data_IF_126247721475
#
_entry.id   IF_126247721475
#
_cell.length_a   1.000
_cell.length_b   1.000
_cell.length_c   1.000
_cell.angle_alpha   90.00
_cell.angle_beta   90.00
_cell.angle_gamma   90.00
#
_symmetry.space_group_name_H-M   'P 1'
#
loop_
_entity.id
_entity.type
_entity.pdbx_description
1 polymer ?
#
# COMPACT_ATOMS: atom_id res chain seq x y z
N UNK A 1 -27.17 -17.59 -21.05
CA UNK A 1 -27.46 -16.69 -19.40
C UNK A 1 -25.87 -15.34 -19.87
N UNK A 2 -26.75 -14.66 -20.64
CA UNK A 2 -25.65 -13.37 -21.61
C UNK A 2 -25.17 -12.75 -21.00
N UNK A 3 -23.34 -12.53 -21.28
CA UNK A 3 -22.77 -11.71 -20.46
C UNK A 3 -23.26 -9.96 -20.79
N UNK A 4 -23.93 -9.45 -21.63
CA UNK A 4 -24.88 -8.43 -21.81
C UNK A 4 -25.38 -8.47 -19.98
N UNK A 5 -25.40 -9.08 -19.42
CA UNK A 5 -26.41 -9.00 -17.78
C UNK A 5 -25.30 -8.62 -16.92
N UNK A 6 -24.04 -8.37 -17.00
CA UNK A 6 -22.60 -7.65 -16.37
C UNK A 6 -22.58 -6.89 -16.90
N UNK A 7 -22.94 -5.68 -18.04
CA UNK A 7 -22.71 -4.89 -18.47
C UNK A 7 -24.03 -4.55 -18.91
N UNK A 8 -25.23 -4.56 -17.97
CA UNK A 8 -26.04 -3.66 -17.56
C UNK A 8 -25.43 -1.87 -17.17
N UNK A 9 -26.85 -0.94 -17.26
CA UNK A 9 -26.03 0.60 -17.02
C UNK A 9 -25.46 0.63 -15.63
N UNK A 10 -26.14 -0.21 -14.35
CA UNK A 10 -25.97 -0.23 -13.01
C UNK A 10 -24.42 -1.04 -12.92
N UNK A 11 -24.31 -2.38 -13.13
CA UNK A 11 -23.34 -3.17 -13.02
C UNK A 11 -21.93 -2.24 -14.00
N UNK A 12 -22.35 -1.47 -14.90
CA UNK A 12 -21.52 -0.70 -15.58
C UNK A 12 -21.08 0.45 -14.57
N UNK A 13 -21.55 0.94 -13.91
CA UNK A 13 -21.55 2.20 -12.75
C UNK A 13 -20.85 1.73 -11.79
N UNK A 14 -20.99 0.35 -11.01
CA UNK A 14 -20.17 -0.03 -9.77
C UNK A 14 -18.34 -0.24 -10.63
N UNK A 15 -18.59 -1.29 -11.61
CA UNK A 15 -17.50 -1.39 -12.75
C UNK A 15 -16.49 -0.16 -12.66
N UNK A 16 -17.10 0.82 -13.15
CA UNK A 16 -16.28 2.51 -13.12
C UNK A 16 -15.67 2.48 -12.04
N UNK A 17 -16.77 2.52 -11.03
CA UNK A 17 -16.37 2.59 -9.50
C UNK A 17 -15.44 2.14 -9.53
N UNK A 18 -15.13 0.49 -9.29
CA UNK A 18 -14.01 -0.12 -8.98
C UNK A 18 -12.69 -0.01 -9.67
N UNK A 19 -12.87 0.39 -10.97
CA UNK A 19 -11.87 0.79 -11.64
C UNK A 19 -10.90 1.87 -11.40
N UNK A 20 -12.06 2.61 -10.99
CA UNK A 20 -11.58 4.23 -10.44
C UNK A 20 -10.00 3.95 -9.42
N UNK A 21 -10.83 3.32 -8.11
CA UNK A 21 -10.75 3.14 -7.02
C UNK A 21 -9.48 2.26 -7.17
N UNK A 22 -9.24 1.10 -7.94
CA UNK A 22 -8.34 0.63 -8.52
C UNK A 22 -7.12 1.09 -8.94
N UNK A 23 -7.49 1.80 -10.11
CA UNK A 23 -6.21 2.74 -10.78
C UNK A 23 -6.02 3.81 -9.93
N UNK A 24 -6.28 4.07 -9.32
CA UNK A 24 -5.91 5.17 -7.82
C UNK A 24 -4.80 4.35 -7.19
N UNK A 25 -5.43 3.17 -6.53
CA UNK A 25 -4.79 2.42 -5.76
C UNK A 25 -3.15 1.83 -6.48
N UNK A 26 -3.59 1.18 -7.50
CA UNK A 26 -2.29 1.04 -8.92
C UNK A 26 -1.20 2.37 -8.77
N UNK A 27 -1.72 3.75 -9.15
CA UNK A 27 -0.94 5.10 -8.95
C UNK A 27 -0.16 4.93 -7.57
N UNK A 28 -0.73 4.62 -6.99
CA UNK A 28 0.24 4.61 -5.56
C UNK A 28 0.95 3.86 -5.01
N UNK A 29 0.79 3.01 -5.52
CA UNK A 29 1.72 1.66 -5.31
C UNK A 29 3.01 1.73 -6.37
N UNK A 30 2.54 2.58 -7.20
CA UNK A 30 3.51 2.71 -8.47
C UNK A 30 4.42 4.18 -8.15
N UNK A 31 3.91 5.17 -7.21
CA UNK A 31 4.62 5.82 -6.46
C UNK A 31 5.78 5.62 -5.47
N UNK A 32 5.02 4.40 -4.55
CA UNK A 32 5.54 3.62 -3.55
C UNK A 32 7.15 2.85 -4.19
N UNK A 33 6.77 2.13 -5.19
CA UNK A 33 7.81 1.32 -5.63
C UNK A 33 8.90 2.45 -6.19
N UNK A 34 8.49 3.73 -6.82
CA UNK A 34 9.77 4.54 -7.25
C UNK A 34 10.46 4.72 -6.32
N UNK A 35 9.53 5.15 -4.91
CA UNK A 35 10.46 5.77 -3.62
C UNK A 35 11.21 4.81 -2.83
N UNK A 36 11.04 3.37 -3.33
CA UNK A 36 11.66 2.64 -2.53
C UNK A 36 12.87 2.24 -2.99
N UNK A 37 13.16 2.49 -4.61
CA UNK A 37 13.95 2.01 -5.34
C UNK A 37 15.04 3.04 -4.98
N UNK A 38 14.16 4.47 -5.15
CA UNK A 38 15.22 5.26 -4.62
C UNK A 38 15.68 5.53 -3.28
N UNK A 39 15.30 4.77 -2.38
CA UNK A 39 15.92 4.39 -0.72
C UNK A 39 16.93 3.28 -0.80
N UNK A 40 16.40 2.25 -1.86
CA UNK A 40 17.42 1.09 -1.73
C UNK A 40 18.81 1.86 -2.79
N UNK A 41 18.63 2.80 -3.45
CA UNK A 41 20.33 3.38 -3.87
C UNK A 41 20.87 3.68 -2.60
N UNK A 42 19.84 4.40 -1.75
CA UNK A 42 20.08 5.81 -1.20
C UNK A 42 20.89 4.93 0.23
N UNK A 43 20.78 3.31 0.33
CA UNK A 43 21.05 2.83 1.28
C UNK A 43 22.24 3.05 2.09
N UNK A 44 23.45 3.43 0.84
CA UNK A 44 24.72 3.87 1.58
C UNK A 44 24.75 4.85 2.74
N UNK A 45 23.71 5.89 2.49
CA UNK A 45 24.03 6.92 3.13
C UNK A 45 23.15 6.65 4.80
N UNK A 46 21.92 5.70 4.89
CA UNK A 46 21.98 5.34 5.80
C UNK A 46 23.39 4.26 6.66
N UNK A 47 24.11 3.51 5.91
CA UNK A 47 25.58 3.28 6.63
C UNK A 47 26.22 3.83 6.96
N UNK A 48 26.35 5.15 6.80
CA UNK A 48 27.30 6.16 7.32
C UNK A 48 26.43 7.38 8.32
N UNK A 49 25.04 7.34 8.49
CA UNK A 49 24.41 7.69 9.32
C UNK A 49 24.66 6.88 10.73
N UNK A 50 24.64 5.96 10.77
CA UNK A 50 24.59 4.46 11.68
C UNK A 50 25.84 4.67 12.37
N UNK A 51 27.07 4.57 11.34
CA UNK A 51 28.27 4.33 11.98
C UNK A 51 28.82 6.00 12.78
N UNK A 52 28.17 7.35 12.23
CA UNK A 52 28.43 8.52 13.08
C UNK A 52 27.53 8.50 14.28
N UNK A 53 26.32 7.39 14.66
CA UNK A 53 25.65 7.38 15.68
C UNK A 53 26.83 7.34 16.65
N UNK A 54 26.48 8.04 18.15
CA UNK A 54 26.91 7.78 18.89
C UNK A 54 26.88 6.95 19.94
N UNK A 55 27.61 6.45 20.78
CA UNK A 55 27.42 5.10 21.25
C UNK A 55 26.21 5.43 22.38
N UNK A 56 25.43 6.64 22.72
CA UNK A 56 24.58 6.84 23.89
C UNK A 56 23.43 7.24 22.97
N UNK A 57 23.43 7.07 21.68
CA UNK A 57 22.23 7.58 20.95
C UNK A 57 21.12 6.53 21.38
N UNK A 58 19.80 7.44 21.62
CA UNK A 58 18.69 6.52 21.82
C UNK A 58 18.28 5.39 20.93
N UNK A 59 18.68 5.77 19.35
CA UNK A 59 18.40 4.53 17.90
C UNK A 59 19.50 3.75 17.96
N UNK A 60 20.59 3.86 18.72
CA UNK A 60 21.68 2.89 18.30
C UNK A 60 21.72 2.13 19.42
N UNK A 61 21.22 2.54 20.99
CA UNK A 61 20.56 1.53 21.89
C UNK A 61 19.48 0.25 21.62
N UNK A 62 18.61 1.10 21.04
CA UNK A 62 17.21 0.53 20.31
C UNK A 62 17.90 -1.03 19.01
N UNK A 63 18.48 -0.72 18.31
CA UNK A 63 19.31 -1.02 17.54
C UNK A 63 20.32 -2.35 17.98
N UNK A 64 20.99 -1.95 19.13
CA UNK A 64 21.94 -3.17 19.56
C UNK A 64 21.21 -3.75 20.51
N UNK A 65 19.74 -3.66 21.01
CA UNK A 65 19.09 -4.14 22.46
C UNK A 65 18.44 -5.12 21.54
N UNK A 66 18.42 -6.41 22.67
CA UNK A 66 17.63 -7.62 22.39
C UNK A 66 16.15 -7.71 22.91
N UNK A 67 15.08 -8.08 22.19
CA UNK A 67 14.83 -8.18 20.70
C UNK A 67 15.15 -6.74 20.51
N UNK A 68 15.75 -6.03 18.81
CA UNK A 68 15.93 -5.34 18.01
C UNK A 68 14.32 -4.41 18.09
N UNK A 69 14.20 -3.38 18.46
CA UNK A 69 12.89 -2.95 17.89
C UNK A 69 13.09 -1.70 16.88
N UNK A 70 11.92 -2.39 16.12
CA UNK A 70 11.80 -2.11 15.05
C UNK A 70 11.71 -0.01 14.62
N UNK A 71 12.56 0.76 14.36
CA UNK A 71 11.95 1.72 14.37
C UNK A 71 10.86 2.33 13.08
N UNK A 72 10.36 2.97 12.95
CA UNK A 72 9.10 3.23 12.61
C UNK A 72 10.09 3.72 11.37
N UNK A 73 8.88 4.02 10.05
CA UNK A 73 9.79 4.66 9.22
C UNK A 73 9.71 6.09 8.78
N UNK A 74 8.66 6.95 9.61
CA UNK A 74 8.79 8.20 10.27
C UNK A 74 10.40 8.70 10.56
N UNK A 75 11.02 7.47 11.74
CA UNK A 75 12.28 8.11 12.54
C UNK A 75 13.50 7.51 11.68
N UNK A 76 13.13 6.66 10.53
CA UNK A 76 14.22 6.66 9.30
C UNK A 76 14.13 7.21 8.29
N UNK A 77 12.64 8.29 8.46
CA UNK A 77 12.94 9.22 7.46
C UNK A 77 13.49 10.65 8.01
N UNK A 78 13.28 10.66 9.33
CA UNK A 78 13.93 11.93 10.05
C UNK A 78 15.53 11.63 10.48
N UNK A 79 16.09 10.52 10.10
CA UNK A 79 17.42 9.64 9.83
C UNK A 79 17.94 10.54 9.26
N UNK A 80 17.00 10.37 7.87
CA UNK A 80 17.83 10.81 6.38
C UNK A 80 17.25 12.48 6.17
N UNK A 81 16.84 12.55 7.39
CA UNK A 81 16.48 14.33 7.11
C UNK A 81 17.71 15.07 6.26
N UNK A 82 17.30 15.82 5.40
CA UNK A 82 18.60 16.95 4.65
C UNK A 82 19.38 16.37 3.77
N UNK A 83 18.82 15.15 3.28
CA UNK A 83 19.88 14.38 2.14
C UNK A 83 18.30 14.52 1.02
N UNK A 84 19.04 14.31 -0.42
CA UNK A 84 18.37 13.86 -1.82
C UNK A 84 17.32 12.71 -1.95
N UNK A 85 17.41 11.77 -0.15
CA UNK A 85 16.77 10.45 -0.14
C UNK A 85 15.45 11.09 0.63
N UNK A 86 15.42 12.00 1.48
CA UNK A 86 14.13 12.36 2.24
C UNK A 86 13.15 12.40 2.09
N UNK A 87 12.89 12.85 0.62
CA UNK A 87 11.60 13.30 -0.41
C UNK A 87 11.16 11.91 -0.68
N UNK A 88 11.74 11.02 -1.04
CA UNK A 88 11.75 9.77 -1.56
C UNK A 88 11.21 8.27 0.34
N UNK A 89 12.00 8.67 1.09
CA UNK A 89 11.40 8.13 2.73
C UNK A 89 10.13 8.39 3.05
N UNK A 90 9.65 9.90 2.64
CA UNK A 90 8.64 10.42 3.04
C UNK A 90 7.39 9.71 1.98
N UNK A 91 8.17 9.73 0.91
CA UNK A 91 6.82 9.12 0.22
C UNK A 91 6.15 7.34 0.47
N UNK A 92 7.44 6.88 0.78
CA UNK A 92 6.84 5.78 1.36
C UNK A 92 6.33 5.81 2.63
N UNK A 93 6.39 6.86 3.48
CA UNK A 93 5.71 6.92 4.88
C UNK A 93 4.28 7.37 4.32
N UNK A 94 4.20 8.21 3.13
CA UNK A 94 2.77 8.39 2.76
C UNK A 94 1.97 7.00 2.17
N UNK A 95 2.83 6.52 1.42
CA UNK A 95 2.55 4.48 1.01
C UNK A 95 1.67 3.70 2.25
N UNK A 96 2.33 3.74 3.59
CA UNK A 96 2.40 3.50 4.35
C UNK A 96 0.68 3.19 4.91
N UNK A 97 0.39 5.04 5.06
CA UNK A 97 -1.25 5.77 5.17
C UNK A 97 -1.80 5.67 4.34
N UNK A 98 -1.69 5.32 2.87
CA UNK A 98 -2.46 4.93 1.95
C UNK A 98 -2.95 3.64 1.84
N UNK A 99 -2.70 2.77 2.51
CA UNK A 99 -2.53 1.26 2.20
C UNK A 99 -4.05 0.89 3.10
N UNK A 100 -3.83 2.07 4.33
CA UNK A 100 -5.55 2.01 4.96
C UNK A 100 -6.66 2.80 4.04
N UNK A 101 -6.59 3.06 3.51
CA UNK A 101 -7.68 3.75 2.11
C UNK A 101 -7.61 2.86 1.35
N UNK A 102 -6.45 1.86 0.77
CA UNK A 102 -6.92 1.03 -0.48
C UNK A 102 -7.84 -0.02 0.35
N UNK A 103 -7.67 -0.21 1.30
CA UNK A 103 -8.82 -1.54 2.52
C UNK A 103 -9.96 -0.85 2.35
N UNK A 104 -10.23 0.10 2.72
CA UNK A 104 -11.69 1.12 2.38
C UNK A 104 -11.68 0.97 1.51
N UNK A 105 -11.13 1.16 0.43
CA UNK A 105 -11.57 0.82 -1.15
C UNK A 105 -12.26 -0.25 -1.64
N UNK A 106 -11.46 -1.62 -0.76
CA UNK A 106 -11.80 -2.35 -1.01
C UNK A 106 -13.03 -3.10 -0.37
N UNK A 107 -13.45 -2.47 0.89
CA UNK A 107 -14.86 -2.32 1.85
C UNK A 107 -15.33 -1.54 0.63
N UNK A 108 -15.85 -0.19 0.29
CA UNK A 108 -16.53 0.00 -0.31
C UNK A 108 -17.16 -0.45 -1.50
N UNK A 109 -16.01 -1.42 -2.52
CA UNK A 109 -16.25 -1.89 -3.39
C UNK A 109 -17.50 -2.99 -3.30
N UNK A 110 -17.21 -3.82 -2.22
CA UNK A 110 -18.59 -4.75 -1.81
C UNK A 110 -19.86 -4.15 -1.37
N UNK A 111 -19.75 -2.59 -0.74
CA UNK A 111 -21.10 -2.01 -0.39
C UNK A 111 -21.55 -1.65 -1.79
N UNK A 112 -20.76 -1.10 -2.84
CA UNK A 112 -21.31 -0.77 -3.97
C UNK A 112 -21.97 -1.75 -4.40
N UNK A 113 -21.72 -2.68 -4.30
CA UNK A 113 -21.96 -4.25 -4.91
C UNK A 113 -23.38 -4.65 -4.24
N UNK A 114 -23.22 -4.08 -2.97
CA UNK A 114 -24.71 -4.85 -2.21
C UNK A 114 -26.01 -3.83 -2.96
N UNK A 115 -25.26 -2.73 -2.34
CA UNK A 115 -26.63 -1.21 -2.54
C UNK A 115 -26.77 -1.52 -4.18
N UNK A 116 -26.10 -2.06 -4.86
CA UNK A 116 -26.55 -1.94 -6.63
C UNK A 116 -27.84 -3.05 -6.95
N UNK A 117 -27.40 -4.19 -5.64
CA UNK A 117 -28.60 -5.48 -5.67
C UNK A 117 -29.51 -5.33 -5.27
N UNK A 118 -29.64 -3.82 -4.02
CA UNK A 118 -30.80 -3.85 -3.43
C UNK A 118 -31.61 -2.95 -4.43
N UNK A 119 -30.90 -2.03 -4.93
CA UNK A 119 -31.50 -1.00 -5.55
C UNK A 119 -32.31 -1.49 -6.71
N UNK A 120 -31.41 -2.76 -7.52
CA UNK A 120 -32.48 -3.53 -8.74
C UNK A 120 -33.61 -3.88 -8.15
N UNK A 121 -33.48 -4.76 -7.37
CA UNK A 121 -34.53 -5.72 -6.62
C UNK A 121 -35.69 -4.43 -5.90
N UNK A 122 -35.72 -3.37 -5.34
CA UNK A 122 -36.48 -2.51 -5.05
C UNK A 122 -36.84 -2.05 -6.08
N UNK A 123 -36.61 -1.37 -7.06
CA UNK A 123 -36.76 -0.84 -8.06
C UNK A 123 -37.79 -1.79 -9.04
N UNK A 124 -37.69 -3.05 -8.88
CA UNK A 124 -38.63 -4.04 -9.66
C UNK A 124 -39.84 -4.41 -9.32
N UNK A 125 -40.99 -4.79 -10.00
CA UNK A 125 -42.40 -4.06 -9.56
C UNK A 125 -42.54 -5.89 -8.61
N UNK A 126 -43.35 -5.79 -7.65
CA UNK A 126 -42.91 -7.56 -7.14
C UNK A 126 -44.14 -8.62 -7.40
N UNK A 127 -45.54 -7.24 -8.11
CA UNK A 127 -46.02 -8.16 -8.82
C UNK A 127 -46.16 -8.61 -10.09
N UNK A 128 -45.40 -8.03 -11.11
CA UNK A 128 -44.13 -8.79 -12.48
C UNK A 128 -43.28 -9.52 -11.73
N UNK A 129 -43.81 -11.06 -11.59
CA UNK A 129 -42.98 -12.22 -11.58
C UNK A 129 -41.94 -12.35 -12.87
N UNK A 130 -42.39 -11.67 -14.14
CA UNK A 130 -41.34 -11.96 -15.36
C UNK A 130 -40.53 -11.12 -15.37
N UNK A 131 -41.11 -9.57 -14.98
CA UNK A 131 -39.87 -8.38 -14.61
C UNK A 131 -38.96 -8.50 -13.50
N UNK A 132 -39.44 -9.35 -12.45
CA UNK A 132 -38.82 -9.44 -11.66
C UNK A 132 -37.07 -10.59 -11.79
N UNK A 133 -37.58 -11.73 -12.43
CA UNK A 133 -36.80 -12.31 -12.63
C UNK A 133 -36.13 -12.00 -13.93
N UNK A 134 -35.91 -10.89 -14.58
CA UNK A 134 -35.52 -10.19 -15.55
C UNK A 134 -34.39 -9.34 -14.84
N UNK A 135 -34.44 -8.73 -13.98
CA UNK A 135 -33.56 -7.97 -12.94
C UNK A 135 -32.86 -8.91 -11.56
N UNK A 136 -33.24 -9.85 -11.60
CA UNK A 136 -32.38 -10.94 -10.57
C UNK A 136 -30.97 -11.10 -11.76
N UNK A 137 -30.65 -10.80 -12.60
CA UNK A 137 -28.67 -11.06 -13.21
C UNK A 137 -28.16 -9.77 -13.22
N UNK A 138 -29.41 -8.40 -13.05
CA UNK A 138 -28.88 -7.16 -12.94
C UNK A 138 -28.03 -7.16 -11.62
N UNK A 139 -28.82 -7.58 -10.41
CA UNK A 139 -28.42 -7.19 -9.28
C UNK A 139 -27.41 -7.95 -8.96
N UNK A 140 -27.14 -9.31 -9.48
CA UNK A 140 -25.94 -10.33 -9.45
C UNK A 140 -24.74 -9.67 -10.20
N UNK A 141 -25.33 -8.81 -10.99
CA UNK A 141 -23.97 -8.77 -11.55
C UNK A 141 -23.43 -7.21 -10.84
N UNK A 142 -23.85 -6.83 -10.02
CA UNK A 142 -23.33 -5.62 -9.24
C UNK A 142 -22.72 -5.92 -8.06
N UNK A 143 -23.36 -7.22 -7.82
CA UNK A 143 -22.06 -7.57 -6.95
C UNK A 143 -21.13 -8.10 -6.82
N UNK A 144 -21.36 -9.36 -8.21
CA UNK A 144 -20.36 -9.60 -9.11
C UNK A 144 -18.81 -8.62 -8.80
N UNK A 145 -19.43 -7.60 -9.77
CA UNK A 145 -18.34 -6.53 -9.52
C UNK A 145 -17.51 -5.83 -8.27
N UNK A 146 -18.65 -5.80 -7.53
CA UNK A 146 -18.03 -5.28 -6.09
C UNK A 146 -17.10 -6.19 -5.29
N UNK A 147 -17.59 -7.93 -5.69
CA UNK A 147 -16.67 -8.86 -5.52
C UNK A 147 -15.07 -8.77 -5.40
N UNK A 148 -15.27 -8.79 -7.14
CA UNK A 148 -13.88 -8.80 -7.70
C UNK A 148 -13.24 -7.68 -7.74
N UNK A 149 -13.71 -6.15 -7.80
CA UNK A 149 -13.03 -5.15 -7.23
C UNK A 149 -12.50 -5.50 -5.97
N UNK A 150 -13.40 -5.60 -4.81
CA UNK A 150 -12.77 -5.91 -3.27
C UNK A 150 -11.56 -7.08 -3.81
N UNK A 151 -11.69 -8.24 -4.14
CA UNK A 151 -10.01 -8.56 -4.05
C UNK A 151 -9.07 -8.09 -5.00
N UNK A 152 -9.21 -7.58 -5.95
CA UNK A 152 -8.24 -6.69 -6.75
C UNK A 152 -7.86 -5.90 -5.74
N UNK A 153 -8.26 -5.21 -5.03
CA UNK A 153 -7.85 -3.97 -4.35
C UNK A 153 -7.48 -4.47 -2.88
N UNK A 154 -7.67 -5.50 -2.84
CA UNK A 154 -6.99 -6.09 -1.42
C UNK A 154 -5.90 -7.18 -2.06
N UNK A 155 -5.97 -7.54 -3.33
CA UNK A 155 -4.36 -7.85 -3.47
C UNK A 155 -3.35 -6.79 -3.85
N UNK A 156 -3.82 -6.02 -4.44
CA UNK A 156 -3.14 -4.44 -4.21
C UNK A 156 -2.31 -4.12 -2.81
N UNK A 157 -3.37 -4.09 -1.71
CA UNK A 157 -2.97 -3.65 -0.88
C UNK A 157 -1.87 -4.67 -0.11
N UNK A 158 -2.05 -6.22 -0.15
CA UNK A 158 -0.89 -6.97 0.35
C UNK A 158 0.39 -6.35 -0.51
N UNK A 159 0.42 -5.92 -1.69
CA UNK A 159 1.16 -5.88 -2.83
C UNK A 159 2.25 -4.78 -2.20
N UNK A 160 1.34 -3.65 -1.44
CA UNK A 160 1.72 -2.15 -0.68
C UNK A 160 2.71 -2.58 0.45
N UNK A 161 1.44 -3.79 1.36
CA UNK A 161 2.43 -4.31 2.61
C UNK A 161 3.88 -4.97 2.12
N UNK A 162 3.78 -5.82 1.60
CA UNK A 162 4.79 -6.13 0.67
C UNK A 162 6.12 -5.82 0.45
N UNK A 163 5.90 -4.54 -0.09
CA UNK A 163 7.10 -3.24 -0.44
C UNK A 163 7.90 -3.09 1.14
N UNK A 164 6.62 -1.98 1.80
CA UNK A 164 6.97 -1.25 3.00
C UNK A 164 7.73 -2.64 3.64
N UNK A 165 7.58 -3.84 4.15
CA UNK A 165 8.34 -4.67 4.80
C UNK A 165 9.23 -4.91 4.77
N UNK A 166 9.97 -4.81 3.13
CA UNK A 166 10.76 -5.22 2.58
C UNK A 166 11.84 -3.86 2.70
N UNK A 167 11.11 -3.01 2.69
CA UNK A 167 11.86 -1.50 2.50
C UNK A 167 12.03 -1.12 4.20
N UNK A 168 11.72 -2.16 4.93
CA UNK A 168 11.70 -2.16 6.83
C UNK A 168 13.19 -2.92 6.44
N UNK A 169 13.08 -4.50 6.18
CA UNK A 169 14.30 -4.92 6.42
C UNK A 169 15.60 -4.15 5.88
N UNK A 170 15.73 -3.96 4.04
CA UNK A 170 16.32 -2.83 3.91
C UNK A 170 17.22 -1.73 4.41
N UNK A 171 16.59 -1.05 4.71
CA UNK A 171 16.93 -0.25 6.42
C UNK A 171 17.80 -0.52 6.76
N UNK A 172 16.39 -1.48 7.69
CA UNK A 172 17.51 -2.14 8.79
C UNK A 172 18.86 -3.27 8.73
N UNK A 173 18.90 -3.32 7.99
CA UNK A 173 20.43 -3.84 7.74
C UNK A 173 21.12 -2.89 7.10
N UNK A 174 20.81 -2.06 6.61
CA UNK A 174 21.68 -0.69 6.11
C UNK A 174 22.09 -0.50 7.67
N UNK A 175 21.33 -0.18 8.32
CA UNK A 175 21.54 0.64 9.70
C UNK A 175 22.44 -0.48 10.68
N UNK A 176 22.47 -1.44 10.83
CA UNK A 176 23.08 -2.15 11.31
C UNK A 176 24.84 -2.61 10.62
N UNK A 177 24.61 -3.15 9.09
CA UNK A 177 25.63 -2.45 8.59
C UNK A 177 26.75 -1.23 9.09
N UNK A 178 26.26 -0.34 9.33
CA UNK A 178 26.67 0.80 9.32
C UNK A 178 27.31 1.06 11.17
N UNK A 179 26.41 0.39 12.03
CA UNK A 179 26.66 0.30 13.26
C UNK A 179 28.00 -0.99 13.64
N UNK A 180 28.12 -1.78 12.94
CA UNK A 180 29.70 -3.03 12.35
C UNK A 180 30.65 -2.27 11.74
N UNK A 181 30.49 -1.26 11.06
CA UNK A 181 32.10 -1.00 10.86
C UNK A 181 32.35 0.17 11.54
N UNK A 182 32.99 -0.46 12.68
CA UNK A 182 34.16 -0.03 13.27
C UNK A 182 34.26 1.82 13.05
N UNK A 183 34.73 2.98 13.72
CA UNK A 183 34.92 4.13 13.18
C UNK A 183 36.81 3.96 13.08
N UNK A 184 37.57 2.81 13.39
CA UNK A 184 38.72 2.92 12.84
C UNK A 184 39.10 2.24 11.62
N UNK A 185 37.89 2.17 10.63
CA UNK A 185 37.77 1.69 8.96
C UNK A 185 37.62 3.55 8.30
N UNK A 186 36.82 3.81 8.88
CA UNK A 186 36.84 5.50 7.72
C UNK A 186 37.83 6.35 8.31
N UNK A 187 38.99 5.98 9.10
CA UNK A 187 40.03 6.87 8.98
C UNK A 187 41.04 6.79 8.46
N UNK A 188 41.45 5.83 7.49
CA UNK A 188 42.10 5.70 6.03
C UNK A 188 42.20 6.17 4.98
N UNK A 189 42.94 7.47 4.83
CA UNK A 189 43.42 8.10 3.27
C UNK A 189 43.87 6.49 2.48
N UNK A 190 43.35 6.64 1.48
CA UNK A 190 43.80 6.03 0.40
C UNK A 190 45.43 6.49 0.04
N UNK A 191 45.82 6.04 0.05
CA UNK A 191 47.62 6.52 0.05
C UNK A 191 47.68 6.16 -1.76
#
# INVERSE_FOLDING_TARGET
>A
MGISTLFDPLSVLVLIAVLGMTGTSALWFRQGQQAFDQVVGALGILRRVAAQLAADHPIRKRLEAAPVVDLSFEEITRLMSGDTSEPAARAIVRLNERIGWIERFAQFAVHLGILGTVFALVSSDPTDLVGFRARLPTALGTTFWGLIGALMLSAVAGTCESLIERARLHVRMALLEGLEQRPEQVAKPLD
#
